data_IF_194630845593
#
_entry.id   IF_194630845593
#
_cell.length_a   1.000
_cell.length_b   1.000
_cell.length_c   1.000
_cell.angle_alpha   90.00
_cell.angle_beta   90.00
_cell.angle_gamma   90.00
#
_symmetry.space_group_name_H-M   'P 1'
#
loop_
_entity.id
_entity.type
_entity.pdbx_description
1 polymer ?
#
# COMPACT_ATOMS: atom_id res chain seq x y z
N UNK A 1 -32.88 -43.09 -29.02
CA UNK A 1 -31.68 -43.75 -28.65
C UNK A 1 -32.42 -45.13 -30.16
N UNK A 2 -31.76 -45.88 -31.15
CA UNK A 2 -31.86 -46.24 -32.52
C UNK A 2 -31.62 -47.87 -31.16
N UNK A 3 -32.53 -48.67 -31.08
CA UNK A 3 -32.36 -49.66 -31.18
C UNK A 3 -31.04 -50.75 -31.51
N UNK A 4 -30.48 -50.98 -30.69
CA UNK A 4 -29.41 -51.92 -31.53
C UNK A 4 -29.26 -53.37 -31.36
N UNK A 5 -30.43 -53.90 -33.00
CA UNK A 5 -30.59 -55.15 -33.28
C UNK A 5 -29.51 -56.35 -33.56
N UNK A 6 -28.19 -55.72 -34.27
CA UNK A 6 -27.45 -56.95 -34.38
C UNK A 6 -25.85 -56.53 -33.58
N UNK A 7 -25.50 -57.62 -33.46
CA UNK A 7 -23.82 -57.49 -32.87
C UNK A 7 -22.87 -56.57 -33.72
N UNK A 8 -23.07 -56.50 -35.29
CA UNK A 8 -21.94 -55.31 -35.86
C UNK A 8 -22.37 -54.26 -35.44
N UNK A 9 -24.04 -53.75 -34.93
CA UNK A 9 -24.28 -52.54 -34.66
C UNK A 9 -23.65 -51.99 -33.12
N UNK A 10 -23.77 -52.76 -32.00
CA UNK A 10 -23.63 -53.14 -30.86
C UNK A 10 -21.81 -52.64 -31.05
N UNK A 11 -21.07 -53.36 -31.92
CA UNK A 11 -19.56 -52.76 -31.84
C UNK A 11 -19.35 -51.47 -32.05
N UNK A 12 -20.20 -51.08 -33.66
CA UNK A 12 -20.03 -49.84 -34.16
C UNK A 12 -20.11 -48.66 -32.54
N UNK A 13 -21.57 -48.94 -32.30
CA UNK A 13 -22.13 -48.19 -31.28
C UNK A 13 -20.74 -47.91 -29.83
N UNK A 14 -20.47 -49.10 -29.63
CA UNK A 14 -19.04 -48.91 -28.51
C UNK A 14 -17.99 -48.14 -28.96
N UNK A 15 -17.63 -48.39 -30.19
CA UNK A 15 -16.71 -47.31 -31.05
C UNK A 15 -17.03 -46.21 -30.81
N UNK A 16 -17.76 -45.63 -31.72
CA UNK A 16 -18.71 -44.38 -31.07
C UNK A 16 -18.52 -43.82 -30.07
N UNK A 17 -18.96 -44.47 -28.79
CA UNK A 17 -19.12 -43.93 -27.39
C UNK A 17 -17.55 -44.10 -26.73
N UNK A 18 -16.25 -44.31 -27.15
CA UNK A 18 -15.67 -44.52 -26.71
C UNK A 18 -14.60 -43.69 -27.47
N UNK A 19 -14.57 -43.06 -28.72
CA UNK A 19 -14.01 -42.08 -29.65
C UNK A 19 -14.75 -40.82 -28.48
N UNK A 20 -16.16 -40.36 -28.33
CA UNK A 20 -16.67 -39.49 -27.77
C UNK A 20 -16.60 -39.42 -25.79
N UNK A 21 -16.41 -40.67 -25.44
CA UNK A 21 -15.79 -40.40 -24.33
C UNK A 21 -14.27 -39.56 -24.34
N UNK A 22 -13.00 -40.04 -25.34
CA UNK A 22 -11.79 -39.77 -25.71
C UNK A 22 -11.83 -38.08 -25.81
N UNK A 23 -13.09 -37.60 -26.59
CA UNK A 23 -12.91 -36.43 -26.43
C UNK A 23 -13.00 -35.32 -25.68
N UNK A 24 -14.32 -36.10 -24.63
CA UNK A 24 -14.81 -35.09 -23.82
C UNK A 24 -13.86 -35.39 -22.75
N UNK A 25 -13.10 -36.42 -22.67
CA UNK A 25 -12.08 -36.44 -21.58
C UNK A 25 -10.26 -35.46 -21.87
N UNK A 26 -10.54 -35.00 -22.86
CA UNK A 26 -9.71 -34.16 -23.43
C UNK A 26 -9.89 -32.73 -23.45
N UNK A 27 -11.45 -32.35 -23.54
CA UNK A 27 -12.10 -31.03 -23.54
C UNK A 27 -12.33 -30.61 -22.11
N UNK A 28 -12.69 -31.68 -21.11
CA UNK A 28 -12.51 -31.92 -19.62
C UNK A 28 -11.37 -31.23 -18.98
N UNK A 29 -9.98 -31.55 -19.92
CA UNK A 29 -8.64 -31.81 -19.04
C UNK A 29 -8.20 -30.28 -19.35
N UNK A 30 -8.73 -29.59 -20.84
CA UNK A 30 -8.40 -28.43 -21.17
C UNK A 30 -9.08 -27.45 -20.49
N UNK A 31 -10.65 -27.65 -20.22
CA UNK A 31 -11.08 -26.63 -19.77
C UNK A 31 -10.92 -26.55 -18.10
N UNK A 32 -10.27 -27.52 -17.44
CA UNK A 32 -9.74 -27.42 -16.14
C UNK A 32 -8.19 -26.76 -16.20
N UNK A 33 -7.49 -27.21 -16.50
CA UNK A 33 -6.21 -26.17 -17.41
C UNK A 33 -6.70 -24.61 -17.27
N UNK A 34 -7.42 -24.26 -18.08
CA UNK A 34 -7.66 -23.12 -18.47
C UNK A 34 -8.61 -22.35 -16.94
N UNK A 35 -9.33 -23.08 -16.20
CA UNK A 35 -9.96 -22.63 -15.02
C UNK A 35 -8.88 -22.69 -14.27
N UNK A 36 -7.95 -23.47 -13.81
CA UNK A 36 -6.76 -23.73 -12.82
C UNK A 36 -6.14 -22.32 -12.93
N UNK A 37 -5.99 -22.11 -14.47
CA UNK A 37 -5.16 -20.68 -15.12
C UNK A 37 -6.04 -19.48 -14.55
N UNK A 38 -7.08 -19.47 -14.42
CA UNK A 38 -7.47 -18.26 -14.72
C UNK A 38 -7.98 -18.21 -13.26
N UNK A 39 -8.06 -19.10 -12.04
CA UNK A 39 -7.87 -18.68 -10.61
C UNK A 39 -6.73 -18.56 -9.79
N UNK A 40 -5.27 -18.91 -10.91
CA UNK A 40 -4.22 -18.27 -10.08
C UNK A 40 -4.06 -17.23 -9.69
N UNK A 41 -3.74 -16.89 -8.62
CA UNK A 41 -4.19 -15.46 -7.98
C UNK A 41 -3.06 -14.05 -8.54
N UNK A 42 -1.93 -14.54 -9.26
CA UNK A 42 -1.27 -14.02 -10.11
C UNK A 42 -2.45 -12.99 -11.44
N UNK A 43 -2.79 -14.08 -12.47
CA UNK A 43 -3.83 -14.09 -13.21
C UNK A 43 -5.07 -13.18 -12.96
N UNK A 44 -6.08 -13.17 -11.43
CA UNK A 44 -7.04 -12.45 -11.18
C UNK A 44 -6.08 -10.73 -10.63
N UNK A 45 -4.71 -11.03 -10.12
CA UNK A 45 -4.80 -9.34 -9.70
C UNK A 45 -4.31 -8.95 -11.43
N UNK A 46 -3.96 -9.56 -12.45
CA UNK A 46 -3.00 -9.32 -13.85
C UNK A 46 -4.38 -8.41 -14.22
N UNK A 47 -5.52 -9.48 -14.41
CA UNK A 47 -6.88 -8.67 -14.37
C UNK A 47 -7.07 -7.24 -13.81
N UNK A 48 -7.31 -7.07 -12.40
CA UNK A 48 -7.69 -6.18 -12.05
C UNK A 48 -6.68 -5.03 -12.26
N UNK A 49 -5.55 -5.11 -12.29
CA UNK A 49 -4.51 -4.27 -13.06
C UNK A 49 -4.78 -3.62 -14.47
N UNK A 50 -5.02 -4.77 -14.73
CA UNK A 50 -5.43 -4.22 -16.47
C UNK A 50 -6.64 -3.47 -16.24
N UNK A 51 -7.92 -3.96 -15.92
CA UNK A 51 -9.02 -2.90 -15.47
C UNK A 51 -9.00 -1.54 -15.02
N UNK A 52 -8.31 -1.55 -13.68
CA UNK A 52 -8.05 -0.54 -13.25
C UNK A 52 -7.36 0.55 -14.33
N UNK A 53 -5.84 0.01 -15.12
CA UNK A 53 -5.82 1.26 -15.87
C UNK A 53 -7.04 1.46 -17.27
N UNK A 54 -7.99 0.47 -17.88
CA UNK A 54 -8.96 0.90 -18.35
C UNK A 54 -10.21 1.50 -18.01
N UNK A 55 -9.98 2.19 -16.69
CA UNK A 55 -11.20 3.24 -16.06
C UNK A 55 -10.67 4.17 -15.16
N UNK A 56 -10.73 5.61 -16.21
CA UNK A 56 -10.27 6.78 -15.11
C UNK A 56 -10.77 6.97 -13.75
N UNK A 57 -12.23 6.51 -13.90
CA UNK A 57 -12.52 6.68 -11.66
C UNK A 57 -11.80 5.97 -10.65
N UNK A 58 -11.08 4.70 -11.83
CA UNK A 58 -10.46 3.50 -10.58
C UNK A 58 -9.14 4.28 -10.08
N UNK A 59 -8.57 4.60 -11.45
CA UNK A 59 -7.11 5.51 -11.34
C UNK A 59 -7.21 6.54 -9.87
N UNK A 60 -8.13 7.25 -10.12
CA UNK A 60 -8.28 8.77 -8.66
C UNK A 60 -8.60 7.99 -7.28
N UNK A 61 -9.26 6.91 -7.06
CA UNK A 61 -9.81 6.19 -6.33
C UNK A 61 -8.06 5.58 -5.39
N UNK A 62 -7.54 5.01 -6.48
CA UNK A 62 -6.31 4.22 -5.88
C UNK A 62 -5.39 5.14 -5.56
N UNK A 63 -5.28 6.36 -6.38
CA UNK A 63 -3.97 7.16 -6.19
C UNK A 63 -4.42 7.86 -4.91
N UNK A 64 -6.12 8.12 -4.51
CA UNK A 64 -6.30 8.80 -3.36
C UNK A 64 -6.19 7.64 -1.85
N UNK A 65 -6.19 6.62 -2.28
CA UNK A 65 -5.70 5.51 -0.95
C UNK A 65 -4.63 5.49 -0.75
N UNK A 66 -3.80 5.50 -1.79
CA UNK A 66 -2.41 5.20 -1.74
C UNK A 66 -1.84 6.58 -1.23
N UNK A 67 -2.06 7.84 -1.40
CA UNK A 67 -1.54 8.74 -0.89
C UNK A 67 -2.22 8.83 0.83
N UNK A 68 -3.53 8.19 1.26
CA UNK A 68 -4.28 8.43 2.24
C UNK A 68 -3.46 7.24 3.60
N UNK A 69 -3.06 6.26 2.80
CA UNK A 69 -2.04 5.07 3.22
C UNK A 69 -0.39 5.68 3.92
N UNK A 70 0.16 6.33 2.56
CA UNK A 70 1.46 6.57 2.49
C UNK A 70 1.34 7.71 3.79
N UNK A 71 0.19 8.53 3.35
CA UNK A 71 0.27 9.92 4.23
C UNK A 71 0.14 9.81 5.77
N UNK A 72 -0.77 8.59 5.85
CA UNK A 72 -1.53 7.85 7.68
C UNK A 72 0.41 7.18 8.25
N UNK A 73 0.65 6.74 7.06
CA UNK A 73 2.13 5.44 7.55
C UNK A 73 3.08 7.01 7.82
N UNK A 74 3.47 7.48 7.28
CA UNK A 74 4.24 8.75 7.60
C UNK A 74 4.15 9.24 8.97
N UNK A 75 2.83 9.73 9.04
CA UNK A 75 2.11 10.10 10.10
C UNK A 75 2.25 9.71 10.93
N UNK A 76 2.16 8.09 11.49
CA UNK A 76 2.29 7.40 12.25
C UNK A 76 3.48 7.18 12.92
N UNK A 77 4.59 7.00 11.42
CA UNK A 77 6.07 6.96 12.05
C UNK A 77 6.83 8.47 12.44
N UNK A 78 6.13 9.52 12.35
CA UNK A 78 6.45 10.71 12.67
C UNK A 78 5.51 11.09 14.26
N UNK A 79 4.49 11.09 14.92
CA UNK A 79 3.61 11.21 15.42
C UNK A 79 3.54 10.07 16.60
N UNK A 80 3.74 8.62 16.22
CA UNK A 80 3.10 7.62 16.89
C UNK A 80 4.59 6.50 17.19
N UNK A 81 5.19 6.62 16.23
CA UNK A 81 6.05 5.94 15.89
C UNK A 81 7.87 6.58 16.96
N UNK A 82 8.64 5.62 17.53
CA UNK A 82 9.42 5.99 18.96
C UNK A 82 10.69 6.91 18.42
N UNK A 83 10.32 7.85 17.49
CA UNK A 83 11.53 9.16 16.75
C UNK A 83 11.11 10.06 18.39
N UNK A 84 11.93 9.70 19.17
CA UNK A 84 12.22 10.82 20.28
C UNK A 84 12.79 12.24 19.55
N UNK A 85 13.69 11.17 18.32
CA UNK A 85 14.67 12.42 17.66
C UNK A 85 14.28 13.25 16.64
N UNK A 86 13.51 12.62 15.59
CA UNK A 86 12.91 13.41 13.85
C UNK A 86 12.05 14.54 14.69
N UNK A 87 11.67 14.63 15.54
CA UNK A 87 10.52 15.73 15.82
C UNK A 87 10.86 16.65 16.82
N UNK A 88 12.29 16.14 17.64
CA UNK A 88 12.68 16.83 18.63
C UNK A 88 13.88 18.06 17.39
N UNK A 89 14.12 17.11 16.62
CA UNK A 89 14.92 17.44 15.47
C UNK A 89 14.71 18.35 15.01
N UNK A 90 13.17 18.42 14.26
CA UNK A 90 12.72 19.42 13.34
C UNK A 90 12.48 20.35 14.21
N UNK A 91 11.43 20.31 15.39
CA UNK A 91 11.33 21.37 16.14
C UNK A 91 12.98 22.17 16.29
N UNK A 92 13.41 21.75 16.72
CA UNK A 92 15.44 22.30 17.45
C UNK A 92 15.60 22.72 15.88
N UNK A 93 15.38 22.23 14.29
CA UNK A 93 15.81 23.28 13.46
C UNK A 93 14.54 24.71 13.09
N UNK A 94 13.17 23.99 13.50
CA UNK A 94 13.04 25.02 13.26
C UNK A 94 12.85 26.45 13.85
N UNK A 95 13.30 25.99 15.58
CA UNK A 95 13.65 27.18 16.78
C UNK A 95 14.83 27.76 16.02
N UNK A 96 16.20 27.33 15.71
CA UNK A 96 17.24 27.29 15.37
C UNK A 96 17.20 28.60 14.22
N UNK A 97 16.06 28.33 13.46
CA UNK A 97 16.29 28.76 12.20
C UNK A 97 15.65 30.36 12.58
N UNK A 98 14.73 30.04 13.18
CA UNK A 98 13.77 31.25 13.67
C UNK A 98 14.59 32.37 14.76
N UNK A 99 15.09 32.02 15.61
CA UNK A 99 16.62 32.62 16.25
C UNK A 99 17.41 32.84 15.74
N UNK A 100 17.65 31.97 14.67
CA UNK A 100 18.75 33.04 13.64
C UNK A 100 18.46 33.99 12.92
N UNK A 101 17.26 33.77 12.42
CA UNK A 101 16.80 34.75 11.56
C UNK A 101 16.61 36.22 12.47
N UNK A 102 16.08 36.09 13.62
CA UNK A 102 15.90 37.11 14.50
C UNK A 102 17.06 37.73 15.18
N UNK A 103 18.33 37.19 15.36
CA UNK A 103 19.69 37.90 15.47
C UNK A 103 19.97 38.14 14.27
N UNK A 104 20.06 37.32 13.15
CA UNK A 104 20.49 38.22 12.03
C UNK A 104 20.07 39.90 11.80
N UNK A 105 18.84 39.80 12.35
CA UNK A 105 18.34 41.22 11.57
C UNK A 105 18.10 41.94 12.99
N UNK A 106 17.93 41.73 14.29
CA UNK A 106 17.98 42.42 15.48
C UNK A 106 18.85 41.89 16.68
N UNK A 107 20.44 42.38 16.47
CA UNK A 107 21.46 41.95 17.39
C UNK A 107 21.39 42.21 19.06
N UNK A 108 20.62 43.02 19.31
CA UNK A 108 20.13 43.85 20.50
C UNK A 108 18.60 42.77 21.06
N UNK A 109 17.93 42.47 20.41
CA UNK A 109 16.82 41.62 21.32
C UNK A 109 17.20 40.19 21.71
N UNK A 110 18.22 39.76 20.91
CA UNK A 110 19.05 38.41 21.68
C UNK A 110 19.81 38.99 22.99
N UNK A 111 20.32 40.12 23.35
CA UNK A 111 20.89 40.63 24.59
C UNK A 111 20.14 40.42 25.41
N UNK A 112 18.99 41.43 24.81
CA UNK A 112 17.67 41.63 25.79
C UNK A 112 16.77 40.49 26.60
N UNK A 113 16.73 39.34 25.06
CA UNK A 113 16.10 38.04 25.88
C UNK A 113 17.41 37.27 26.64
N UNK A 114 18.56 37.44 26.06
CA UNK A 114 19.64 36.25 26.63
C UNK A 114 19.82 37.13 28.59
N UNK A 115 19.71 38.07 28.93
CA UNK A 115 19.76 39.00 29.80
C UNK A 115 18.32 38.54 31.05
N UNK A 116 17.39 38.53 29.94
CA UNK A 116 16.07 37.87 30.55
C UNK A 116 16.12 36.72 31.39
N UNK A 117 16.27 35.89 30.27
CA UNK A 117 16.67 34.26 30.36
C UNK A 117 17.75 33.86 31.37
N UNK A 118 18.75 34.66 31.91
CA UNK A 118 20.22 34.64 32.61
C UNK A 118 19.32 35.02 34.52
N UNK A 119 18.52 36.19 34.05
CA UNK A 119 17.87 36.83 35.29
C UNK A 119 17.15 35.74 35.91
N UNK A 120 15.94 35.41 35.03
CA UNK A 120 15.17 34.52 35.62
C UNK A 120 15.46 33.29 36.10
N UNK A 121 16.62 32.24 35.07
CA UNK A 121 16.60 31.04 35.99
C UNK A 121 18.35 30.92 36.51
N UNK A 122 19.26 31.94 36.45
CA UNK A 122 20.08 31.77 37.81
C UNK A 122 20.14 32.41 38.63
N UNK A 123 19.60 34.02 38.90
CA UNK A 123 19.35 34.64 39.96
C UNK A 123 18.42 34.22 41.19
N UNK A 124 17.50 33.14 40.90
CA UNK A 124 16.96 32.79 42.24
C UNK A 124 17.87 31.72 42.73
N UNK A 125 18.86 32.06 42.41
CA UNK A 125 19.60 30.92 43.68
C UNK A 125 20.69 32.06 45.22
N UNK A 126 20.19 33.24 45.32
CA UNK A 126 21.06 34.36 46.01
C UNK A 126 19.75 34.66 47.09
N UNK A 127 18.95 34.49 46.78
CA UNK A 127 17.75 34.72 48.20
C UNK A 127 17.27 33.31 49.25
N UNK A 128 18.35 33.13 49.63
CA UNK A 128 17.74 32.26 51.15
C UNK A 128 18.94 32.13 51.99
N UNK A 129 20.02 33.17 52.75
CA UNK A 129 20.28 33.05 53.81
C UNK A 129 20.17 33.75 54.70
#
# INVERSE_FOLDING_TARGET
MQNITSVAELKNAIQVLELDQTVKGQLLKEQLLLTYDNYRPINIIRRALKDLGSSPNLIDNILSTTIGLGTGFLTKKIVVGSSHNIFRSLLGSIMQLSITNLVARNPDALKSIGLFIFQHIFNKKEMNT
#
